data_IF_652429640704
#
_entry.id   IF_652429640704
#
_cell.length_a   1.000
_cell.length_b   1.000
_cell.length_c   1.000
_cell.angle_alpha   90.00
_cell.angle_beta   90.00
_cell.angle_gamma   90.00
#
_symmetry.space_group_name_H-M   'P 1'
#
loop_
_entity.id
_entity.type
_entity.pdbx_description
1 polymer ?
#
# COMPACT_ATOMS: atom_id res chain seq x y z
N UNK A 1 -23.75 -4.90 -29.29
CA UNK A 1 -23.60 -5.35 -27.86
C UNK A 1 -22.27 -6.17 -27.25
N UNK A 2 -22.52 -7.23 -28.24
CA UNK A 2 -20.55 -8.02 -28.39
C UNK A 2 -19.34 -7.30 -27.69
N UNK A 3 -19.20 -6.16 -28.54
CA UNK A 3 -17.87 -5.31 -28.42
C UNK A 3 -18.09 -4.94 -27.15
N UNK A 4 -19.00 -4.29 -26.35
CA UNK A 4 -19.10 -3.76 -25.42
C UNK A 4 -18.61 -4.34 -24.26
N UNK A 5 -19.50 -5.93 -24.15
CA UNK A 5 -18.96 -6.78 -23.00
C UNK A 5 -17.63 -7.13 -23.23
N UNK A 6 -17.05 -7.39 -24.55
CA UNK A 6 -15.74 -7.64 -24.33
C UNK A 6 -15.06 -6.36 -23.59
N UNK A 7 -15.01 -5.38 -23.44
CA UNK A 7 -14.53 -4.07 -23.33
C UNK A 7 -14.68 -4.01 -22.02
N UNK A 8 -15.92 -4.16 -21.79
CA UNK A 8 -16.31 -4.55 -19.76
C UNK A 8 -15.34 -5.79 -19.19
N UNK A 9 -15.06 -6.47 -19.99
CA UNK A 9 -14.51 -8.00 -19.25
C UNK A 9 -13.19 -7.58 -19.25
N UNK A 10 -12.61 -6.73 -20.42
CA UNK A 10 -11.17 -6.56 -20.29
C UNK A 10 -10.78 -5.66 -19.37
N UNK A 11 -11.68 -4.66 -19.22
CA UNK A 11 -11.82 -3.22 -18.30
C UNK A 11 -11.44 -3.89 -16.74
N UNK A 12 -12.40 -5.05 -16.68
CA UNK A 12 -12.49 -5.37 -15.25
C UNK A 12 -11.25 -6.20 -14.76
N UNK A 13 -10.76 -7.67 -16.00
CA UNK A 13 -9.03 -7.85 -15.58
C UNK A 13 -8.45 -7.35 -15.42
N UNK A 14 -8.10 -5.80 -16.32
CA UNK A 14 -7.27 -4.92 -15.61
C UNK A 14 -7.11 -4.52 -14.21
N UNK A 15 -8.72 -4.40 -13.39
CA UNK A 15 -8.58 -3.85 -11.67
C UNK A 15 -8.20 -5.14 -10.73
N UNK A 16 -8.13 -6.38 -11.31
CA UNK A 16 -7.81 -7.15 -10.32
C UNK A 16 -6.41 -7.02 -9.60
N UNK A 17 -5.32 -6.45 -9.92
CA UNK A 17 -4.30 -6.19 -9.45
C UNK A 17 -4.55 -5.38 -8.55
N UNK A 18 -5.22 -4.16 -8.17
CA UNK A 18 -5.45 -3.64 -7.10
C UNK A 18 -6.25 -4.22 -5.69
N UNK A 19 -6.54 -5.28 -5.92
CA UNK A 19 -7.10 -6.08 -4.86
C UNK A 19 -5.99 -6.83 -4.11
N UNK A 20 -5.14 -6.70 -4.84
CA UNK A 20 -4.08 -8.17 -4.61
C UNK A 20 -2.67 -7.03 -3.34
N UNK A 21 -3.20 -5.87 -3.33
CA UNK A 21 -2.14 -5.02 -2.28
C UNK A 21 -2.61 -5.23 -1.23
N UNK A 22 -2.25 -6.39 -0.83
CA UNK A 22 -2.06 -6.20 1.00
C UNK A 22 -1.01 -6.35 1.91
N UNK A 23 -0.92 -6.23 2.93
CA UNK A 23 0.01 -5.56 3.75
C UNK A 23 1.49 -5.99 2.86
N UNK A 24 2.41 -5.49 2.56
CA UNK A 24 3.48 -6.03 1.97
C UNK A 24 4.36 -6.78 2.55
N UNK A 25 4.63 -8.01 2.20
CA UNK A 25 5.59 -9.21 2.50
C UNK A 25 6.71 -9.09 3.02
N UNK A 26 7.27 -7.90 3.20
CA UNK A 26 8.46 -7.53 3.44
C UNK A 26 7.75 -6.04 4.79
N UNK A 27 9.22 -6.04 5.67
CA UNK A 27 8.83 -4.81 6.71
C UNK A 27 8.51 -3.46 6.04
N UNK A 28 7.85 -2.46 6.59
CA UNK A 28 7.77 -1.28 6.34
C UNK A 28 8.93 -0.34 7.12
N UNK A 29 9.57 0.36 6.57
CA UNK A 29 11.11 1.48 7.09
C UNK A 29 10.06 2.69 7.53
N UNK A 30 9.51 2.97 8.75
CA UNK A 30 9.44 3.92 9.17
C UNK A 30 10.73 5.33 9.09
N UNK A 31 10.34 5.96 8.54
CA UNK A 31 11.13 7.66 8.77
C UNK A 31 10.52 8.64 9.30
N UNK A 32 11.03 8.82 10.56
CA UNK A 32 10.83 9.95 12.03
C UNK A 32 11.18 11.31 10.78
N UNK A 33 12.21 11.94 10.13
CA UNK A 33 12.84 12.75 9.40
C UNK A 33 12.93 13.36 10.59
N UNK A 34 13.38 13.18 11.68
CA UNK A 34 13.93 13.88 12.99
C UNK A 34 14.86 13.58 13.31
N UNK A 35 16.28 14.08 14.38
CA UNK A 35 17.25 13.74 15.08
C UNK A 35 16.87 11.94 15.96
N UNK A 36 17.54 11.54 16.13
CA UNK A 36 17.60 10.17 16.95
C UNK A 36 17.51 10.85 18.80
N UNK A 37 16.18 10.15 19.02
CA UNK A 37 15.96 10.24 20.67
C UNK A 37 15.48 11.55 20.88
N UNK A 38 14.47 12.42 20.04
CA UNK A 38 13.39 12.92 20.37
C UNK A 38 12.32 12.80 20.37
N UNK A 39 11.37 13.70 20.41
CA UNK A 39 10.00 12.66 20.98
C UNK A 39 9.45 11.75 20.00
N UNK A 40 9.74 12.73 18.56
CA UNK A 40 8.99 12.24 17.72
C UNK A 40 9.65 10.85 16.94
N UNK A 41 10.97 10.51 17.44
CA UNK A 41 11.69 9.22 17.34
C UNK A 41 11.15 8.54 18.19
N UNK A 42 10.54 8.60 19.49
CA UNK A 42 10.93 7.78 20.39
C UNK A 42 8.74 7.35 19.99
N UNK A 43 8.10 8.52 19.53
CA UNK A 43 6.59 8.10 19.13
C UNK A 43 6.70 6.78 18.21
N UNK A 44 7.54 6.89 17.24
CA UNK A 44 7.59 6.56 16.42
C UNK A 44 8.20 5.04 16.40
N UNK A 45 8.81 5.23 17.31
CA UNK A 45 9.21 3.37 17.39
C UNK A 45 8.31 2.91 18.19
N UNK A 46 7.66 3.44 19.13
CA UNK A 46 6.57 2.80 20.19
C UNK A 46 4.68 2.34 18.74
N UNK A 47 5.11 3.43 17.97
CA UNK A 47 4.49 3.08 17.13
C UNK A 47 4.64 1.70 15.59
N UNK A 48 5.87 1.52 15.96
CA UNK A 48 6.71 0.67 15.21
C UNK A 48 6.91 -0.55 15.80
N UNK A 49 5.78 -0.83 16.91
CA UNK A 49 5.83 -2.18 17.95
C UNK A 49 4.61 -2.88 17.72
#
# INVERSE_FOLDING_TARGET
MKRRLIGAALGLALALPALAQGLPDRPISLSSGYAPGGSTDITARLLAE
#
